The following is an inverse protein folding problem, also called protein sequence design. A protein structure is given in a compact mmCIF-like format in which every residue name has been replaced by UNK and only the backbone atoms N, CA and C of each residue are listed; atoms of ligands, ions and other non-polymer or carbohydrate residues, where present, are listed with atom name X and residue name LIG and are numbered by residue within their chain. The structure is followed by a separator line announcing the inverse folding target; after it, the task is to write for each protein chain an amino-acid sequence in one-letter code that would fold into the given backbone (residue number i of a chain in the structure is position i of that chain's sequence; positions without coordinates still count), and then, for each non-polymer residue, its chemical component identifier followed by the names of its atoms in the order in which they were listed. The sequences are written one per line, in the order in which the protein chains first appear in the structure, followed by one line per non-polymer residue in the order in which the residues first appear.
data_IF_485613093255
#
_entry.id   IF_485613093255
#
_cell.length_a   1.000
_cell.length_b   1.000
_cell.length_c   1.000
_cell.angle_alpha   90.00
_cell.angle_beta   90.00
_cell.angle_gamma   90.00
#
_symmetry.space_group_name_H-M   'P 1'
#
loop_
_entity.id
_entity.type
_entity.pdbx_description
1 polymer ?
#
# COMPACT_ATOMS: atom_id res chain seq x y z
N UNK A 1 3.53 19.89 18.86
CA UNK A 1 3.02 20.13 17.78
C UNK A 1 3.62 19.36 16.66
N UNK A 2 2.67 18.53 15.71
CA UNK A 2 3.14 17.63 14.76
C UNK A 2 3.65 18.91 13.65
N UNK A 3 4.82 18.64 13.04
CA UNK A 3 5.37 19.45 11.66
C UNK A 3 4.63 18.77 10.47
N UNK A 4 3.98 19.40 9.92
CA UNK A 4 3.46 18.72 8.95
C UNK A 4 4.44 18.25 7.96
N UNK A 5 3.72 16.97 7.71
CA UNK A 5 4.62 15.69 7.15
C UNK A 5 4.07 16.04 5.50
N UNK A 6 5.08 15.88 4.84
CA UNK A 6 5.12 15.85 3.17
C UNK A 6 4.53 14.57 3.20
N UNK A 7 3.42 13.98 1.99
CA UNK A 7 3.55 12.99 1.69
C UNK A 7 4.57 11.63 0.70
N UNK A 8 5.52 12.87 0.18
CA UNK A 8 6.17 11.91 -0.71
C UNK A 8 7.18 11.62 0.51
N UNK A 9 8.23 12.14 1.17
CA UNK A 9 8.85 11.60 2.19
C UNK A 9 7.92 10.58 3.08
N UNK A 10 6.88 10.79 3.20
CA UNK A 10 6.08 9.86 4.08
C UNK A 10 6.49 8.69 3.59
N UNK A 11 5.44 8.57 2.49
CA UNK A 11 5.28 7.13 1.47
C UNK A 11 6.86 6.40 1.65
N UNK A 12 8.08 7.36 0.77
CA UNK A 12 9.38 6.87 1.20
C UNK A 12 9.83 6.32 2.14
N UNK A 13 9.42 6.69 3.21
CA UNK A 13 10.02 6.35 4.35
C UNK A 13 8.82 4.91 4.94
N UNK A 14 7.92 4.65 4.17
CA UNK A 14 7.37 3.07 4.26
C UNK A 14 7.97 2.22 3.71
N UNK A 15 8.99 2.14 2.56
CA UNK A 15 9.55 1.02 2.01
C UNK A 15 10.21 0.32 2.53
N UNK A 16 9.71 -1.00 2.14
CA UNK A 16 10.35 -2.73 2.80
C UNK A 16 9.17 -2.58 4.13
N UNK A 17 8.41 -2.00 4.89
CA UNK A 17 7.07 -1.81 5.81
C UNK A 17 5.99 -2.37 5.28
N UNK A 18 5.49 -3.30 6.28
CA UNK A 18 3.98 -3.56 5.83
C UNK A 18 3.16 -2.50 5.71
N UNK A 19 2.32 -2.68 5.03
CA UNK A 19 1.14 -1.21 4.64
C UNK A 19 0.01 -2.04 4.49
N UNK A 20 -1.06 -1.27 4.48
CA UNK A 20 -2.41 -1.38 4.36
C UNK A 20 -3.03 -0.52 2.94
N UNK A 21 -3.19 -0.55 1.91
CA UNK A 21 -3.47 0.08 1.23
C UNK A 21 -5.37 -0.07 0.72
N UNK A 22 -5.90 1.23 0.88
CA UNK A 22 -7.65 0.56 0.70
C UNK A 22 -7.73 1.56 -0.81
N UNK A 23 -8.35 0.74 -1.67
CA UNK A 23 -8.64 1.72 -2.38
C UNK A 23 -10.43 1.86 -2.69
N UNK A 24 -10.88 3.11 -3.28
CA UNK A 24 -12.53 3.99 -3.37
C UNK A 24 -13.32 2.74 -3.45
N UNK A 25 -13.01 1.80 -3.72
CA UNK A 25 -14.23 1.24 -3.76
C UNK A 25 -14.08 -0.62 -2.99
N UNK A 26 -13.49 -0.18 -1.83
CA UNK A 26 -13.52 -0.85 -0.41
C UNK A 26 -12.66 -2.51 -0.65
N UNK A 27 -11.56 -2.44 -1.41
CA UNK A 27 -10.65 -3.56 -1.71
C UNK A 27 -9.73 -2.77 -1.30
N UNK A 28 -8.78 -3.91 -0.07
CA UNK A 28 -7.89 -3.23 0.67
C UNK A 28 -6.82 -4.43 0.34
N UNK A 29 -5.35 -4.09 0.22
CA UNK A 29 -4.74 -4.76 -0.27
C UNK A 29 -3.32 -4.56 1.33
N UNK A 30 -2.92 -6.15 1.47
CA UNK A 30 -1.85 -5.79 2.58
C UNK A 30 -0.64 -6.25 2.18
N UNK A 31 0.52 -5.63 2.21
CA UNK A 31 1.87 -6.30 1.76
C UNK A 31 2.85 -5.59 2.23
N UNK A 32 4.56 -5.53 1.46
CA UNK A 32 5.39 -4.98 1.90
C UNK A 32 5.50 -3.80 0.94
N UNK A 33 5.78 -2.52 1.29
CA UNK A 33 5.79 -1.53 0.05
C UNK A 33 7.51 -1.78 -0.45
N UNK A 34 7.58 -1.77 -1.25
CA UNK A 34 8.51 -1.80 -2.62
C UNK A 34 9.29 -0.48 -2.86
N UNK A 35 7.83 0.27 -3.87
CA UNK A 35 8.85 0.90 -4.44
C UNK A 35 7.13 2.11 -4.21
N UNK A 36 7.41 3.26 -4.53
CA UNK A 36 6.35 4.38 -5.13
C UNK A 36 6.95 5.70 -5.64
N UNK A 37 6.31 5.59 -6.74
CA UNK A 37 6.53 6.63 -7.37
C UNK A 37 5.87 8.04 -7.59
N UNK A 38 6.02 9.56 -8.06
CA UNK A 38 5.07 10.20 -8.14
C UNK A 38 4.12 10.72 -8.29
N UNK A 39 3.33 9.78 -9.05
CA UNK A 39 1.89 9.23 -8.99
C UNK A 39 1.38 8.66 -7.53
N UNK A 40 2.26 8.34 -7.05
CA UNK A 40 1.70 7.19 -5.90
C UNK A 40 1.21 5.73 -6.82
N UNK A 41 1.71 5.61 -7.78
CA UNK A 41 1.75 3.69 -8.25
C UNK A 41 2.41 3.62 -6.83
N UNK A 42 2.32 2.30 -6.28
CA UNK A 42 2.43 1.51 -5.10
C UNK A 42 2.76 0.14 -5.97
N UNK A 43 4.06 -0.50 -5.70
CA UNK A 43 4.37 -1.89 -5.37
C UNK A 43 4.18 -2.34 -3.99
N UNK A 44 3.22 -3.39 -4.25
CA UNK A 44 3.63 -3.93 -2.81
C UNK A 44 4.35 -5.78 -3.01
N UNK A 45 5.21 -6.50 -2.12
CA UNK A 45 5.05 -7.71 -2.18
C UNK A 45 4.76 -8.08 -1.09
N UNK A 46 4.20 -9.63 -1.20
CA UNK A 46 3.49 -10.81 -0.06
C UNK A 46 2.19 -10.06 0.07
N UNK A 47 1.51 -9.43 -1.13
CA UNK A 47 0.32 -9.17 -1.11
C UNK A 47 -0.88 -9.97 -0.80
N UNK A 48 -1.77 -9.74 0.19
CA UNK A 48 -2.96 -10.31 0.52
C UNK A 48 -3.92 -9.53 -0.13
N UNK A 49 -5.21 -9.86 -0.60
CA UNK A 49 -5.91 -9.01 -1.06
C UNK A 49 -7.18 -9.69 -0.30
N UNK A 50 -8.09 -8.38 0.47
CA UNK A 50 -9.19 -8.19 1.30
C UNK A 50 -10.76 -7.65 0.44
N UNK A 51 -11.87 -8.17 0.52
CA UNK A 51 -12.60 -7.56 0.18
C UNK A 51 -13.78 -7.12 0.94
N UNK A 52 -14.66 -6.59 1.69
CA UNK A 52 -15.29 -6.37 2.37
C UNK A 52 -14.88 -6.90 4.20
N UNK A 53 -13.55 -6.64 3.75
CA UNK A 53 -12.98 -7.10 5.41
C UNK A 53 -12.80 -8.73 5.41
N UNK A 54 -12.76 -9.44 4.50
CA UNK A 54 -12.43 -11.08 4.15
C UNK A 54 -11.54 -11.07 3.54
N UNK A 55 -10.41 -11.68 3.92
CA UNK A 55 -9.26 -12.63 2.91
C UNK A 55 -10.03 -13.27 1.35
N UNK A 56 -9.64 -12.75 0.77
CA UNK A 56 -10.24 -13.12 -0.79
C UNK A 56 -8.91 -13.83 -1.36
N UNK A 57 -7.99 -13.44 -1.56
CA UNK A 57 -6.41 -14.62 -1.84
C UNK A 57 -5.25 -13.55 -1.28
N UNK A 58 -4.03 -14.62 -2.00
CA UNK A 58 -2.92 -14.07 -2.03
C UNK A 58 -2.36 -14.03 -3.27
N UNK A 59 -2.19 -12.53 -3.61
CA UNK A 59 -1.72 -12.36 -4.73
C UNK A 59 0.24 -12.15 -4.97
N UNK A 60 0.82 -11.83 -4.11
CA UNK A 60 2.06 -11.95 -3.84
C UNK A 60 2.31 -10.95 -4.60
N UNK A 61 3.06 -10.52 -5.55
CA UNK A 61 3.57 -9.07 -6.30
C UNK A 61 2.51 -8.04 -7.07
N UNK A 62 2.18 -7.43 -6.82
CA UNK A 62 0.94 -6.24 -7.09
C UNK A 62 1.59 -4.62 -7.26
N UNK A 63 0.98 -4.23 -8.16
CA UNK A 63 1.29 -3.21 -8.44
C UNK A 63 -0.52 -2.12 -8.51
N UNK A 64 -0.64 -1.31 -7.93
CA UNK A 64 -1.72 -0.28 -7.50
C UNK A 64 -1.07 0.80 -8.28
N UNK A 65 -2.37 1.45 -8.94
CA UNK A 65 -2.37 2.80 -9.38
C UNK A 65 -3.70 3.58 -9.36
#
# INVERSE_FOLDING_TARGET
QSLPLNPKPFLNGLTGKPVMVKLKWGMEYKGYLVSVDGYMNMQLANTEEYIDGALSGHLGEVLIR
#
